data_IF_011127163677
#
_entry.id   IF_011127163677
#
_cell.length_a   1.000
_cell.length_b   1.000
_cell.length_c   1.000
_cell.angle_alpha   90.00
_cell.angle_beta   90.00
_cell.angle_gamma   90.00
#
_symmetry.space_group_name_H-M   'P 1'
#
loop_
_entity.id
_entity.type
_entity.pdbx_description
1 polymer ?
#
# COMPACT_ATOMS: atom_id res chain seq x y z
N UNK A 1 18.26 1.52 18.60
CA UNK A 1 17.06 0.94 18.50
C UNK A 1 16.85 0.92 17.13
N UNK A 2 16.93 0.01 16.14
CA UNK A 2 17.52 0.28 14.47
C UNK A 2 16.06 -0.89 13.72
N UNK A 3 15.15 -0.46 13.89
CA UNK A 3 13.77 -0.61 13.44
C UNK A 3 13.66 -0.46 12.30
N UNK A 4 13.68 -0.92 10.51
CA UNK A 4 13.15 0.27 9.98
C UNK A 4 11.53 -0.14 10.03
N UNK A 5 11.53 1.32 9.59
CA UNK A 5 9.88 1.52 9.25
C UNK A 5 9.99 1.06 8.16
N UNK A 6 8.30 0.56 7.92
CA UNK A 6 7.56 0.40 6.43
C UNK A 6 6.26 0.98 6.86
N UNK A 7 5.96 1.68 5.64
CA UNK A 7 4.39 2.19 5.52
C UNK A 7 3.31 1.07 4.78
N UNK A 8 2.44 0.58 4.40
CA UNK A 8 1.72 0.24 3.87
C UNK A 8 0.34 1.20 3.54
N UNK A 9 0.23 1.38 2.42
CA UNK A 9 -0.66 2.24 2.11
C UNK A 9 -1.99 1.14 1.06
N UNK A 10 -3.10 1.80 1.88
CA UNK A 10 -4.10 0.68 1.33
C UNK A 10 -5.16 1.61 0.42
N UNK A 11 -4.85 1.50 -0.33
CA UNK A 11 -6.20 2.05 -1.78
C UNK A 11 -7.30 1.11 -1.15
N UNK A 12 -8.72 1.65 -0.81
CA UNK A 12 -9.74 1.40 -0.04
C UNK A 12 -10.31 1.43 -1.40
N UNK A 13 -10.72 2.20 -2.18
CA UNK A 13 -11.70 2.42 -3.23
C UNK A 13 -12.42 2.31 -4.48
N UNK A 14 -11.25 1.12 -4.66
CA UNK A 14 -11.89 0.09 -6.27
C UNK A 14 -12.03 -1.24 -5.74
N UNK A 15 -11.97 -2.17 -7.22
CA UNK A 15 -12.41 -3.72 -7.18
C UNK A 15 -11.13 -4.71 -6.62
N UNK A 16 -11.30 -4.30 -5.77
CA UNK A 16 -10.02 -5.18 -4.59
C UNK A 16 -11.19 -6.36 -3.55
N UNK A 17 -10.91 -7.64 -4.17
CA UNK A 17 -11.65 -8.27 -3.74
C UNK A 17 -11.33 -8.94 -2.03
N UNK A 18 -12.24 -9.19 -1.14
CA UNK A 18 -11.69 -9.24 0.34
C UNK A 18 -10.80 -10.60 -0.03
N UNK A 19 -10.75 -11.79 -1.37
CA UNK A 19 -9.48 -12.53 -1.27
C UNK A 19 -8.15 -12.27 -1.55
N UNK A 20 -7.83 -11.10 -2.53
CA UNK A 20 -6.73 -10.82 -2.53
C UNK A 20 -6.14 -9.77 -1.18
N UNK A 21 -7.09 -9.06 -0.82
CA UNK A 21 -6.42 -8.41 0.50
C UNK A 21 -5.92 -9.36 1.68
N UNK A 22 -6.69 -10.12 1.79
CA UNK A 22 -6.27 -11.56 2.70
C UNK A 22 -5.19 -12.11 2.69
N UNK A 23 -4.97 -12.46 1.52
CA UNK A 23 -3.43 -12.65 0.71
C UNK A 23 -2.47 -11.66 0.71
N UNK A 24 -2.71 -10.73 0.28
CA UNK A 24 -1.79 -9.68 0.62
C UNK A 24 -1.10 -9.60 2.06
N UNK A 25 -1.99 -9.40 3.09
CA UNK A 25 -1.98 -9.30 4.34
C UNK A 25 -1.35 -10.69 5.35
N UNK A 26 -1.87 -11.58 4.40
CA UNK A 26 -1.33 -13.07 4.94
C UNK A 26 0.55 -12.86 4.61
N UNK A 27 0.87 -12.41 3.71
CA UNK A 27 2.16 -12.23 3.02
C UNK A 27 2.54 -11.08 4.16
N UNK A 28 2.48 -9.81 4.67
CA UNK A 28 2.44 -9.10 5.79
C UNK A 28 2.74 -9.52 6.97
N UNK A 29 1.53 -10.43 7.52
CA UNK A 29 1.63 -11.04 8.82
C UNK A 29 2.78 -12.35 8.78
N UNK A 30 3.44 -12.81 7.52
CA UNK A 30 4.84 -13.23 7.48
C UNK A 30 6.22 -12.35 7.97
N UNK A 31 5.92 -11.29 6.84
CA UNK A 31 6.90 -10.66 6.97
C UNK A 31 7.40 -9.86 8.43
N UNK A 32 6.83 -9.61 9.50
CA UNK A 32 6.06 -9.22 10.61
C UNK A 32 7.16 -10.15 11.48
N UNK A 33 7.04 -11.49 11.61
CA UNK A 33 7.15 -12.35 11.97
C UNK A 33 9.12 -12.52 12.52
N UNK A 34 9.83 -12.54 10.75
CA UNK A 34 11.05 -12.36 10.44
C UNK A 34 11.86 -10.90 10.57
N UNK A 35 11.00 -10.11 10.87
CA UNK A 35 11.56 -8.80 10.65
C UNK A 35 11.29 -8.33 11.79
N UNK A 36 12.48 -7.22 12.94
CA UNK A 36 12.34 -6.60 13.69
C UNK A 36 11.21 -5.04 13.97
N UNK A 37 10.64 -5.23 12.17
CA UNK A 37 10.25 -3.62 11.36
C UNK A 37 9.16 -3.21 11.98
N UNK A 38 9.11 -1.81 12.15
CA UNK A 38 8.04 -1.22 12.90
C UNK A 38 7.04 -1.15 11.48
N UNK A 39 5.99 -1.77 11.10
CA UNK A 39 4.81 -1.61 10.34
C UNK A 39 3.77 -0.35 10.53
N UNK A 40 3.61 0.70 9.45
CA UNK A 40 2.75 1.20 9.93
C UNK A 40 1.63 0.99 8.58
N UNK A 41 0.35 0.75 8.97
CA UNK A 41 -1.11 1.04 7.98
C UNK A 41 -1.51 2.30 7.77
N UNK A 42 -2.14 2.88 6.23
CA UNK A 42 -2.26 4.03 6.10
C UNK A 42 -3.52 3.40 5.37
N UNK A 43 -4.54 3.77 5.62
CA UNK A 43 -5.99 3.26 4.62
C UNK A 43 -6.32 4.70 3.78
N UNK A 44 -6.60 4.69 2.29
CA UNK A 44 -6.34 5.95 1.53
C UNK A 44 -8.41 5.52 0.68
N UNK A 45 -8.94 6.38 0.58
CA UNK A 45 -10.10 6.80 -0.81
C UNK A 45 -9.67 8.38 -0.99
N UNK A 46 -10.31 8.90 -1.02
CA UNK A 46 -10.47 10.41 -1.57
C UNK A 46 -9.20 11.13 -0.60
N UNK A 47 -9.11 10.64 0.42
CA UNK A 47 -8.39 10.98 1.54
C UNK A 47 -8.17 10.06 2.16
N UNK A 48 -6.82 10.23 3.30
CA UNK A 48 -6.12 9.91 5.02
C UNK A 48 -7.33 9.44 5.44
N UNK A 49 -8.09 7.81 5.49
CA UNK A 49 -8.76 7.39 6.10
C UNK A 49 -8.44 7.76 7.49
N UNK A 50 -7.57 6.11 8.14
CA UNK A 50 -6.63 6.25 8.92
C UNK A 50 -5.56 5.83 9.14
N UNK A 51 -5.02 5.93 10.03
CA UNK A 51 -3.04 5.80 10.57
C UNK A 51 -3.08 4.61 11.17
N UNK A 52 -2.22 3.48 11.42
CA UNK A 52 -2.29 2.90 12.55
C UNK A 52 -0.98 2.39 12.94
N UNK A 53 -0.43 1.73 13.48
CA UNK A 53 0.70 1.13 14.09
C UNK A 53 -0.01 -0.39 13.48
N UNK A 54 0.60 -0.84 12.44
CA UNK A 54 0.51 -2.93 12.44
C UNK A 54 1.08 -3.33 13.56
N UNK A 55 -0.11 -4.20 13.95
CA UNK A 55 0.74 -5.65 14.76
C UNK A 55 -0.31 -6.88 13.84
N UNK A 56 0.22 -8.15 14.08
CA UNK A 56 -0.02 -9.02 13.33
C UNK A 56 -1.93 -9.16 13.36
N UNK A 57 -2.38 -10.04 12.55
CA UNK A 57 -3.91 -9.55 12.44
C UNK A 57 -4.78 -8.48 12.63
N UNK A 58 -4.22 -7.65 13.10
CA UNK A 58 -4.97 -6.17 12.90
C UNK A 58 -5.75 -6.12 11.94
N UNK A 59 -5.05 -6.50 10.51
CA UNK A 59 -5.88 -5.85 9.57
C UNK A 59 -7.80 -7.05 9.27
N UNK A 60 -7.67 -7.72 10.12
CA UNK A 60 -9.11 -8.62 9.94
C UNK A 60 -10.16 -7.62 10.19
N UNK A 61 -9.72 -6.60 10.82
CA UNK A 61 -10.58 -5.59 11.77
C UNK A 61 -10.50 -4.62 10.79
N UNK A 62 -10.09 -4.55 9.71
CA UNK A 62 -9.87 -3.95 9.19
C UNK A 62 -10.93 -3.96 8.15
N UNK A 63 -12.28 -2.88 8.34
CA UNK A 63 -13.51 -2.42 7.39
C UNK A 63 -12.79 -1.26 5.72
N UNK A 64 -12.94 -2.33 5.13
CA UNK A 64 -12.75 -1.98 3.79
C UNK A 64 -14.48 -0.93 3.25
N UNK A 65 -13.88 0.09 3.48
CA UNK A 65 -15.03 1.26 3.19
C UNK A 65 -14.65 2.18 1.49
N UNK A 66 -15.09 1.43 0.97
CA UNK A 66 -14.89 2.00 -0.48
C UNK A 66 -16.04 2.81 -1.37
N UNK A 67 -15.91 4.50 -1.64
CA UNK A 67 -17.23 5.17 -1.50
C UNK A 67 -16.86 6.12 -2.80
N UNK A 68 -15.91 6.51 -3.15
CA UNK A 68 -15.67 7.15 -4.41
C UNK A 68 -14.03 7.65 -5.24
N UNK A 69 -13.92 8.28 -5.57
CA UNK A 69 -12.80 8.71 -6.77
C UNK A 69 -11.35 8.64 -5.78
N UNK A 70 -10.36 8.49 -6.48
CA UNK A 70 -9.05 7.67 -5.85
C UNK A 70 -8.32 9.12 -5.96
N UNK A 71 -7.34 9.57 -4.85
CA UNK A 71 -6.09 10.33 -5.08
C UNK A 71 -4.97 9.77 -3.99
N UNK A 72 -4.13 9.02 -4.66
CA UNK A 72 -3.04 8.83 -3.79
C UNK A 72 -2.37 9.14 -3.25
N UNK A 73 -2.29 10.42 -3.97
CA UNK A 73 -1.00 11.27 -3.57
C UNK A 73 -1.17 12.32 -2.13
N UNK A 74 -2.37 12.34 -1.62
CA UNK A 74 -2.39 13.35 -0.72
C UNK A 74 -1.83 12.31 0.56
N UNK A 75 -2.29 11.16 0.57
CA UNK A 75 -1.87 10.13 1.85
C UNK A 75 -0.37 9.66 1.54
N UNK A 76 0.42 9.69 -0.10
CA UNK A 76 1.59 9.67 -0.05
C UNK A 76 2.58 10.74 0.38
N UNK A 77 2.04 12.49 -0.17
CA UNK A 77 3.02 13.63 0.66
C UNK A 77 2.54 13.05 2.87
N UNK A 78 1.62 12.60 3.05
CA UNK A 78 1.49 12.68 4.61
C UNK A 78 2.60 11.75 5.29
N UNK A 79 2.59 10.54 4.36
CA UNK A 79 3.39 9.33 4.62
C UNK A 79 4.71 9.61 4.68
N UNK A 80 5.07 10.42 3.65
CA UNK A 80 6.69 10.98 3.47
C UNK A 80 7.20 11.86 4.32
N UNK A 81 6.13 12.69 4.60
CA UNK A 81 6.52 13.75 5.52
C UNK A 81 6.22 13.96 6.68
N UNK A 82 5.17 12.97 7.21
CA UNK A 82 4.99 12.61 8.86
C UNK A 82 5.37 11.27 9.23
N UNK A 83 5.53 10.08 8.56
CA UNK A 83 5.69 9.16 8.86
C UNK A 83 6.91 8.99 8.72
N UNK A 84 8.27 9.30 7.41
CA UNK A 84 9.18 9.31 7.11
C UNK A 84 9.77 7.91 7.15
N UNK A 85 8.92 6.84 5.94
CA UNK A 85 9.73 5.48 6.25
C UNK A 85 11.11 5.04 5.12
N UNK A 86 11.36 4.23 5.82
CA UNK A 86 12.63 3.63 4.72
C UNK A 86 12.33 3.08 3.46
N UNK A 87 11.07 2.53 3.47
CA UNK A 87 10.25 2.17 2.34
C UNK A 87 8.90 2.09 2.06
N UNK A 88 7.76 2.19 1.26
CA UNK A 88 6.05 2.57 1.08
C UNK A 88 6.08 1.28 0.41
N UNK A 89 5.01 0.31 0.54
CA UNK A 89 4.25 -0.28 -0.04
C UNK A 89 2.77 0.09 -0.33
N UNK A 90 2.29 -0.26 -1.79
CA UNK A 90 1.04 0.49 -2.10
C UNK A 90 0.66 -0.60 -2.58
N UNK A 91 -0.77 -0.93 -1.66
CA UNK A 91 -1.73 -2.30 -2.36
C UNK A 91 -2.63 -1.13 -2.99
N UNK A 92 -2.99 -1.46 -4.09
CA UNK A 92 -3.60 -0.64 -5.43
C UNK A 92 -4.90 -1.50 -6.68
N UNK A 93 -6.21 -1.60 -7.10
CA UNK A 93 -5.88 -1.21 -8.86
C UNK A 93 -5.50 -0.81 -9.71
N UNK A 94 -4.97 -0.01 -9.19
CA UNK A 94 -4.20 0.97 -10.51
C UNK A 94 -5.71 1.61 -11.33
N UNK A 95 -6.24 2.21 -10.69
CA UNK A 95 -7.41 2.67 -11.78
C UNK A 95 -7.90 4.69 -11.10
N UNK A 96 -6.33 4.77 -10.39
CA UNK A 96 -5.72 5.89 -9.97
C UNK A 96 -4.73 6.59 -10.69
N UNK A 97 -4.21 7.93 -10.79
CA UNK A 97 -3.25 8.62 -10.82
C UNK A 97 -1.45 7.59 -10.19
N UNK A 98 -0.82 7.46 -10.88
CA UNK A 98 0.31 7.15 -10.37
C UNK A 98 0.74 8.38 -8.96
N UNK A 99 0.94 8.19 -8.31
CA UNK A 99 1.86 9.06 -7.33
C UNK A 99 3.22 9.57 -7.18
N UNK A 100 3.39 10.67 -7.03
CA UNK A 100 4.99 10.90 -6.93
C UNK A 100 5.48 10.65 -5.45
N UNK A 101 6.55 9.07 -5.51
CA UNK A 101 7.28 8.94 -4.52
C UNK A 101 8.61 9.17 -4.50
N UNK A 102 9.11 9.59 -3.49
CA UNK A 102 10.76 10.66 -3.30
C UNK A 102 11.13 8.86 -2.35
N UNK A 103 10.48 8.11 -1.96
CA UNK A 103 11.02 7.19 -1.37
C UNK A 103 11.46 6.19 -1.94
N UNK A 104 11.66 4.54 -1.29
CA UNK A 104 11.77 3.25 -1.81
C UNK A 104 9.81 2.75 -1.85
N UNK A 105 9.47 2.75 -2.85
CA UNK A 105 8.24 1.95 -2.99
C UNK A 105 8.05 0.60 -3.59
N UNK A 106 7.20 -0.08 -3.49
CA UNK A 106 6.56 -1.38 -4.02
C UNK A 106 5.49 -0.99 -4.23
N UNK A 107 4.70 -1.00 -5.29
CA UNK A 107 3.14 -1.65 -5.75
C UNK A 107 2.91 -2.57 -5.80
N UNK A 108 1.53 -3.40 -5.09
CA UNK A 108 1.38 -4.50 -5.36
C UNK A 108 0.02 -4.30 -5.76
N UNK A 109 -0.03 -4.76 -7.04
CA UNK A 109 -1.51 -4.55 -7.76
C UNK A 109 -2.16 -5.59 -7.70
N UNK A 110 -3.60 -5.75 -7.67
CA UNK A 110 -4.72 -6.64 -7.60
C UNK A 110 -4.87 -7.77 -8.63
N UNK A 111 -5.43 -8.85 -8.55
CA UNK A 111 -5.52 -9.23 -9.90
C UNK A 111 -6.54 -8.56 -11.44
N UNK A 112 -6.80 -7.93 -10.97
CA UNK A 112 -7.36 -6.69 -11.72
C UNK A 112 -7.13 -5.55 -12.16
N UNK A 113 -5.68 -5.62 -12.37
CA UNK A 113 -5.23 -4.33 -12.10
C UNK A 113 -4.78 -3.57 -13.24
N UNK A 114 -4.75 -1.99 -13.63
CA UNK A 114 -4.78 -1.20 -14.56
C UNK A 114 -3.31 -1.65 -15.52
N UNK A 115 -3.15 -2.13 -16.59
CA UNK A 115 -2.10 -2.34 -17.66
C UNK A 115 -1.45 -1.21 -17.70
N UNK A 116 -1.83 0.27 -17.89
CA UNK A 116 -1.57 1.19 -17.80
C UNK A 116 -0.43 1.90 -16.48
N UNK A 117 -1.28 1.70 -15.74
CA UNK A 117 -0.47 2.01 -14.35
C UNK A 117 0.44 0.80 -13.97
N UNK A 118 0.61 -0.23 -14.13
CA UNK A 118 1.38 -1.08 -14.18
C UNK A 118 3.11 -0.58 -14.80
N UNK A 119 2.58 -0.01 -16.26
CA UNK A 119 3.72 0.12 -16.88
C UNK A 119 4.22 1.46 -16.49
N UNK A 120 3.53 2.51 -16.13
CA UNK A 120 3.82 3.83 -15.39
C UNK A 120 4.72 3.45 -14.76
N UNK A 121 4.72 2.30 -13.30
CA UNK A 121 5.17 1.88 -12.31
C UNK A 121 6.89 1.68 -12.65
N UNK A 122 6.91 0.93 -14.11
CA UNK A 122 7.91 0.49 -14.21
C UNK A 122 8.83 0.94 -15.10
N UNK A 123 8.53 2.39 -15.44
CA UNK A 123 9.49 3.36 -16.32
C UNK A 123 9.52 3.95 -15.42
N UNK A 124 8.78 4.56 -14.29
CA UNK A 124 9.01 5.48 -13.55
C UNK A 124 10.05 5.36 -12.35
N UNK A 125 9.92 3.69 -12.00
CA UNK A 125 10.12 3.30 -10.61
C UNK A 125 11.03 2.36 -10.71
N UNK A 126 11.14 2.23 -11.84
CA UNK A 126 11.83 0.42 -12.77
C UNK A 126 10.88 -0.65 -12.33
N UNK A 127 11.62 -1.66 -12.97
CA UNK A 127 11.14 -2.72 -13.62
C UNK A 127 10.88 -3.94 -12.24
N UNK A 128 11.18 -3.48 -11.31
CA UNK A 128 11.04 -3.94 -10.16
C UNK A 128 10.26 -3.76 -8.85
N UNK A 129 9.52 -2.28 -9.61
CA UNK A 129 8.47 -1.36 -8.28
C UNK A 129 7.83 -2.00 -8.43
N UNK A 130 6.91 -3.01 -9.23
CA UNK A 130 5.46 -3.44 -8.95
C UNK A 130 5.46 -5.06 -9.21
N UNK A 131 4.47 -5.55 -8.40
CA UNK A 131 4.23 -6.84 -8.46
C UNK A 131 2.70 -7.17 -8.29
N UNK A 132 2.05 -8.67 -9.04
CA UNK A 132 0.77 -8.53 -8.97
C UNK A 132 0.36 -9.33 -7.74
N UNK A 133 -0.59 -9.24 -7.12
CA UNK A 133 -1.11 -10.64 -6.34
C UNK A 133 -1.66 -11.53 -7.32
N UNK A 134 -1.32 -12.95 -6.13
CA UNK A 134 -1.93 -14.06 -7.17
C UNK A 134 -2.75 -14.74 -6.44
#
# INVERSE_FOLDING_TARGET
DYAAKVVIVVDTSGSIIEEEFNSFFSEIDALTRITDSRIWLVQVDEAVQSVMQYSKGVWKDLKLIGRGETDLQPAIDYVQEELRPEGIIIFTDGYTDIPVVKRKVLFVLSSKYNDTFLDDCENIYGRSSAVIVK
#
